data_IF_949184397939
#
_entry.id   IF_949184397939
#
_cell.length_a   1.000
_cell.length_b   1.000
_cell.length_c   1.000
_cell.angle_alpha   90.00
_cell.angle_beta   90.00
_cell.angle_gamma   90.00
#
_symmetry.space_group_name_H-M   'P 1'
#
loop_
_entity.id
_entity.type
_entity.pdbx_description
1 polymer ?
#
# COMPACT_ATOMS: atom_id res chain seq x y z
N UNK A 1 -1.15 -19.35 44.12
CA UNK A 1 -1.27 -17.94 44.80
C UNK A 1 0.04 -16.95 44.88
N UNK A 2 1.15 -16.97 45.53
CA UNK A 2 2.12 -15.65 45.55
C UNK A 2 2.83 -16.10 44.00
N UNK A 3 2.75 -16.94 43.01
CA UNK A 3 2.98 -16.79 41.59
C UNK A 3 2.11 -15.91 41.05
N UNK A 4 0.62 -16.61 41.13
CA UNK A 4 -0.41 -15.95 40.34
C UNK A 4 -0.69 -14.68 40.38
N UNK A 5 -0.81 -14.84 41.72
CA UNK A 5 -0.60 -13.07 42.41
C UNK A 5 0.03 -12.16 41.48
N UNK A 6 1.56 -12.32 41.52
CA UNK A 6 2.92 -11.55 41.26
C UNK A 6 2.22 -11.53 39.44
N UNK A 7 2.07 -12.41 38.81
CA UNK A 7 1.48 -12.71 37.92
C UNK A 7 0.49 -11.60 36.96
N UNK A 8 -0.48 -11.79 38.14
CA UNK A 8 -1.84 -10.87 38.18
C UNK A 8 -1.30 -8.83 37.89
N UNK A 9 -0.46 -9.01 39.01
CA UNK A 9 0.03 -7.53 39.27
C UNK A 9 0.80 -7.33 37.95
N UNK A 10 1.74 -7.74 37.44
CA UNK A 10 2.18 -7.75 36.01
C UNK A 10 1.43 -7.72 35.11
N UNK A 11 0.17 -8.06 34.67
CA UNK A 11 -0.56 -7.93 33.98
C UNK A 11 -1.17 -6.59 33.84
N UNK A 12 -1.48 -5.95 35.09
CA UNK A 12 -2.11 -5.02 35.59
C UNK A 12 -1.70 -3.81 35.32
N UNK A 13 -0.23 -3.89 36.14
CA UNK A 13 0.11 -2.66 35.59
C UNK A 13 0.71 -2.46 34.08
N UNK A 14 0.77 -3.90 33.19
CA UNK A 14 0.92 -3.10 31.83
C UNK A 14 -0.01 -3.46 31.00
N UNK A 15 -1.47 -3.62 31.46
CA UNK A 15 -3.00 -2.82 30.96
C UNK A 15 -2.82 -1.63 31.08
N UNK A 16 -2.39 -0.89 32.82
CA UNK A 16 -2.27 0.35 32.88
C UNK A 16 -1.30 1.08 32.28
N UNK A 17 -0.06 0.75 32.18
CA UNK A 17 1.01 1.05 31.26
C UNK A 17 0.49 1.67 29.92
N UNK A 18 -0.56 0.58 28.85
CA UNK A 18 -0.78 0.83 27.32
C UNK A 18 -2.27 1.64 27.84
N UNK A 19 -2.87 1.86 28.98
CA UNK A 19 -4.35 3.02 28.64
C UNK A 19 -3.66 4.21 29.22
N UNK A 20 -2.70 4.59 30.00
CA UNK A 20 -1.36 5.57 29.52
C UNK A 20 -1.03 6.00 28.65
N UNK A 21 -0.46 5.31 27.58
CA UNK A 21 -0.09 5.14 25.86
C UNK A 21 -1.15 5.93 25.47
N UNK A 22 -2.31 5.55 25.54
CA UNK A 22 -3.66 5.71 24.85
C UNK A 22 -4.25 6.69 25.18
N UNK A 23 -4.13 7.15 26.38
CA UNK A 23 -4.69 8.31 26.75
C UNK A 23 -3.63 9.35 26.63
N UNK A 24 -3.25 9.07 26.49
CA UNK A 24 -1.72 10.46 26.06
C UNK A 24 -1.79 10.74 24.58
N UNK A 25 -2.21 9.29 23.99
CA UNK A 25 -2.45 9.92 22.40
C UNK A 25 -3.31 10.16 21.96
N UNK A 26 -4.72 10.21 22.74
CA UNK A 26 -5.49 10.59 22.75
C UNK A 26 -5.48 11.97 23.13
N UNK A 27 -5.11 12.48 23.93
CA UNK A 27 -4.83 14.26 24.16
C UNK A 27 -3.92 15.07 23.29
N UNK A 28 -2.87 14.15 22.83
CA UNK A 28 -1.98 14.82 21.88
C UNK A 28 -3.12 14.55 20.15
N UNK A 29 -3.89 14.47 20.33
CA UNK A 29 -4.77 14.51 18.83
C UNK A 29 -5.84 15.55 19.45
N UNK A 30 -6.54 15.40 20.70
CA UNK A 30 -7.43 16.64 20.80
C UNK A 30 -6.44 17.98 21.38
N UNK A 31 -5.35 17.93 21.41
CA UNK A 31 -4.51 19.04 21.49
C UNK A 31 -3.99 19.87 20.16
N UNK A 32 -3.85 19.05 19.02
CA UNK A 32 -3.50 19.16 18.01
C UNK A 32 -4.71 19.90 17.04
N UNK A 33 -6.08 19.24 17.30
CA UNK A 33 -7.56 19.77 16.95
C UNK A 33 -7.58 21.13 17.57
N UNK A 34 -7.29 20.99 18.59
CA UNK A 34 -7.62 22.37 19.43
C UNK A 34 -6.88 23.52 18.88
N UNK A 35 -5.42 23.16 18.69
CA UNK A 35 -4.40 24.50 18.18
C UNK A 35 -4.58 24.80 17.20
N UNK A 36 -4.00 23.45 16.15
CA UNK A 36 -3.79 23.07 15.09
C UNK A 36 -4.52 23.02 13.97
N UNK A 37 -6.08 23.49 14.13
CA UNK A 37 -7.02 23.01 12.90
C UNK A 37 -7.11 23.91 12.33
N UNK A 38 -6.90 25.13 11.85
CA UNK A 38 -6.61 25.27 10.53
C UNK A 38 -5.37 25.09 9.93
N UNK A 39 -4.18 24.88 10.36
CA UNK A 39 -3.22 23.98 9.94
C UNK A 39 -2.18 22.80 9.50
N UNK A 40 -3.56 21.99 10.30
CA UNK A 40 -3.66 20.47 9.74
C UNK A 40 -3.48 20.02 8.81
N UNK A 41 -2.89 18.58 8.32
CA UNK A 41 -2.82 18.43 6.99
C UNK A 41 -3.68 16.85 6.95
N UNK A 42 -4.34 16.57 6.45
CA UNK A 42 -4.74 15.26 6.30
C UNK A 42 -3.67 14.39 6.70
N UNK A 43 -2.77 14.08 6.03
CA UNK A 43 -1.88 12.84 6.13
C UNK A 43 -1.71 12.74 7.81
N UNK A 44 -0.99 14.19 8.23
CA UNK A 44 -0.90 14.31 9.62
C UNK A 44 -1.87 13.70 10.58
N UNK A 45 -3.17 14.15 10.32
CA UNK A 45 -4.67 13.82 10.99
C UNK A 45 -4.65 12.33 11.29
N UNK A 46 -4.35 11.16 10.16
CA UNK A 46 -4.40 10.02 9.74
C UNK A 46 -2.93 9.24 10.51
N UNK A 47 -1.83 10.28 10.35
CA UNK A 47 -1.28 8.99 11.12
C UNK A 47 -1.66 9.26 12.90
N UNK A 48 -1.72 10.37 13.06
CA UNK A 48 -2.09 10.54 14.69
C UNK A 48 -3.22 9.58 15.13
N UNK A 49 -4.24 9.69 14.10
CA UNK A 49 -5.30 8.56 14.22
C UNK A 49 -4.85 6.85 14.39
N UNK A 50 -3.78 6.38 13.65
CA UNK A 50 -3.10 5.97 13.17
C UNK A 50 -2.20 5.15 14.68
N UNK A 51 -1.74 6.10 15.34
CA UNK A 51 -1.34 6.05 16.32
C UNK A 51 -2.54 5.29 17.95
N UNK A 52 -3.32 5.70 17.69
CA UNK A 52 -4.12 5.62 18.80
C UNK A 52 -5.06 4.41 18.50
N UNK A 53 -4.94 4.15 17.00
CA UNK A 53 -5.56 2.72 16.61
C UNK A 53 -4.67 1.54 16.51
N UNK A 54 -3.05 1.88 16.80
CA UNK A 54 -2.25 1.01 17.50
C UNK A 54 -2.62 0.63 18.86
N UNK A 55 -2.42 1.92 20.07
CA UNK A 55 -2.61 1.24 21.07
C UNK A 55 -3.90 0.62 21.69
N UNK A 56 -4.90 1.08 20.74
CA UNK A 56 -6.43 0.23 20.76
C UNK A 56 -5.45 -1.21 20.29
N UNK A 57 -5.33 -1.41 19.45
CA UNK A 57 -5.25 -2.75 18.78
C UNK A 57 -4.21 -3.83 19.74
N UNK A 58 -3.21 -2.87 20.45
CA UNK A 58 -2.18 -3.40 21.29
C UNK A 58 -2.60 -3.56 22.75
N UNK A 59 -3.81 -3.22 23.57
CA UNK A 59 -4.56 -3.15 24.29
C UNK A 59 -5.41 -4.50 23.97
N UNK A 60 -6.15 -4.30 22.85
CA UNK A 60 -7.04 -6.05 22.89
C UNK A 60 -6.30 -7.02 22.76
N UNK A 61 -4.83 -6.84 22.08
CA UNK A 61 -4.13 -8.42 22.04
C UNK A 61 -4.01 -8.51 23.19
N UNK A 62 -3.57 -8.04 24.24
CA UNK A 62 -3.31 -8.19 25.41
C UNK A 62 -4.57 -8.54 26.16
N UNK A 63 -5.76 -8.09 26.36
CA UNK A 63 -6.57 -8.20 26.60
C UNK A 63 -7.31 -9.38 26.33
N UNK A 64 -6.78 -9.77 24.75
CA UNK A 64 -7.80 -11.05 24.41
C UNK A 64 -6.54 -12.22 24.34
N UNK A 65 -5.25 -12.16 24.65
CA UNK A 65 -4.57 -13.35 24.91
C UNK A 65 -5.12 -13.80 26.28
N UNK A 66 -4.71 -14.87 26.73
CA UNK A 66 -4.99 -15.73 27.76
C UNK A 66 -4.58 -15.58 29.05
N UNK A 67 -4.14 -13.92 29.25
CA UNK A 67 -4.10 -13.42 30.58
C UNK A 67 -5.44 -13.27 31.12
N UNK A 68 -6.55 -13.53 30.14
CA UNK A 68 -8.10 -13.08 31.14
C UNK A 68 -8.69 -14.06 32.09
N UNK A 69 -8.11 -14.83 32.08
CA UNK A 69 -8.90 -15.72 33.08
C UNK A 69 -8.77 -15.30 34.65
N UNK A 70 -7.83 -14.64 35.25
CA UNK A 70 -7.54 -14.28 36.96
C UNK A 70 -8.11 -12.77 36.66
N UNK A 71 -8.45 -12.07 35.69
CA UNK A 71 -9.54 -10.84 35.50
C UNK A 71 -10.88 -11.51 35.11
N UNK A 72 -11.09 -12.23 34.58
CA UNK A 72 -12.82 -12.29 34.68
C UNK A 72 -13.01 -13.54 35.94
N UNK A 73 -12.00 -14.10 36.96
CA UNK A 73 -12.87 -14.76 37.54
C UNK A 73 -12.65 -13.69 39.00
N UNK A 74 -12.13 -12.58 38.80
CA UNK A 74 -12.28 -11.81 39.94
C UNK A 74 -13.71 -10.61 39.85
N UNK A 75 -13.66 -10.35 40.78
CA UNK A 75 -14.60 -8.89 40.51
C UNK A 75 -14.24 -7.49 41.35
N UNK A 76 -14.53 -6.45 40.73
CA UNK A 76 -14.10 -5.27 41.75
C UNK A 76 -14.87 -5.05 42.71
N UNK A 77 -15.12 -5.04 43.88
CA UNK A 77 -16.05 -4.51 44.66
C UNK A 77 -15.34 -3.12 45.57
N UNK A 78 -15.88 -2.01 45.74
CA UNK A 78 -15.83 -0.59 47.14
C UNK A 78 -15.82 -1.55 48.32
N UNK A 79 -14.64 -1.50 48.85
CA UNK A 79 -14.44 -2.07 50.42
C UNK A 79 -15.12 -0.94 51.42
N UNK A 80 -14.55 0.61 51.01
CA UNK A 80 -14.93 1.30 51.76
C UNK A 80 -15.38 2.56 50.68
N UNK A 81 -16.50 3.73 51.14
CA UNK A 81 -16.57 4.53 50.43
C UNK A 81 -16.95 5.53 51.58
N UNK A 82 -16.14 6.77 50.72
CA UNK A 82 -15.82 7.88 51.76
C UNK A 82 -16.28 9.16 51.33
N UNK A 83 -16.89 10.41 52.05
CA UNK A 83 -16.82 11.67 51.46
C UNK A 83 -16.08 12.71 51.51
N UNK A 84 -15.15 12.15 52.38
CA UNK A 84 -13.87 12.70 52.98
C UNK A 84 -12.67 12.48 51.59
N UNK A 85 -11.83 14.05 51.47
CA UNK A 85 -11.07 13.99 50.11
C UNK A 85 -10.07 12.86 50.30
N UNK A 86 -9.43 12.20 49.21
CA UNK A 86 -8.14 11.52 49.11
C UNK A 86 -7.34 12.09 48.36
N UNK A 87 -6.58 12.59 49.01
CA UNK A 87 -5.38 13.24 48.42
C UNK A 87 -4.36 12.38 47.12
N UNK A 88 -4.32 10.75 47.92
CA UNK A 88 -3.83 9.81 46.91
C UNK A 88 -4.48 9.75 45.95
N UNK A 89 -5.63 9.65 45.66
CA UNK A 89 -6.59 9.23 45.31
C UNK A 89 -6.98 10.59 43.74
N UNK A 90 -6.45 11.73 44.26
CA UNK A 90 -6.90 12.67 43.18
C UNK A 90 -5.29 12.95 42.56
N UNK A 91 -4.21 12.52 43.17
CA UNK A 91 -2.74 12.61 42.61
C UNK A 91 -2.74 10.94 41.09
N UNK A 92 -3.89 9.92 41.87
CA UNK A 92 -3.67 8.95 40.53
C UNK A 92 -4.37 9.46 39.32
N UNK A 93 -5.68 9.98 39.89
CA UNK A 93 -7.07 10.53 38.49
C UNK A 93 -6.39 11.62 37.96
N UNK A 94 -5.61 11.93 38.66
CA UNK A 94 -5.15 13.60 37.73
C UNK A 94 -6.58 14.54 37.96
N UNK A 95 -6.36 14.67 39.17
CA UNK A 95 -7.49 15.67 40.10
C UNK A 95 -8.80 15.28 39.47
N UNK A 96 -9.71 14.10 38.81
CA UNK A 96 -10.60 13.99 38.07
C UNK A 96 -11.81 13.64 39.59
N UNK A 97 -11.12 12.62 40.02
CA UNK A 97 -11.81 11.65 41.05
C UNK A 97 -11.15 12.79 42.78
N UNK A 98 -11.82 13.62 43.81
CA UNK A 98 -11.64 13.82 44.81
C UNK A 98 -12.19 13.38 45.81
N UNK A 99 -13.20 12.47 45.60
CA UNK A 99 -13.79 11.83 46.65
C UNK A 99 -14.15 10.80 45.81
N UNK A 100 -14.60 9.54 46.78
CA UNK A 100 -15.00 8.28 46.00
C UNK A 100 -16.21 7.78 47.09
N UNK A 101 -17.29 8.44 46.70
CA UNK A 101 -18.74 8.77 47.41
C UNK A 101 -19.74 7.59 46.70
N UNK A 102 -21.17 7.37 47.29
CA UNK A 102 -22.11 6.28 47.02
C UNK A 102 -22.56 6.82 45.76
N UNK A 103 -22.37 8.07 45.00
CA UNK A 103 -22.69 9.00 43.97
C UNK A 103 -22.19 8.92 42.51
N UNK A 104 -20.83 8.68 42.87
CA UNK A 104 -19.69 8.51 41.81
C UNK A 104 -19.44 7.05 41.32
N UNK A 105 -19.73 6.38 42.54
CA UNK A 105 -18.80 5.12 42.71
C UNK A 105 -19.70 4.18 41.08
N UNK A 106 -21.43 4.49 41.23
CA UNK A 106 -21.88 3.96 40.01
C UNK A 106 -20.91 3.97 38.86
N UNK A 107 -20.74 5.17 38.37
CA UNK A 107 -19.76 5.58 37.15
C UNK A 107 -18.85 5.17 37.01
N UNK A 108 -17.90 4.94 37.91
CA UNK A 108 -16.53 4.37 37.69
C UNK A 108 -16.86 3.34 38.00
N UNK A 109 -17.82 2.41 37.87
CA UNK A 109 -17.51 0.57 38.08
C UNK A 109 -18.38 0.30 37.40
N UNK A 110 -19.07 1.14 36.60
CA UNK A 110 -19.99 0.96 35.37
C UNK A 110 -20.15 -0.32 34.42
N UNK A 111 -20.01 -1.32 34.43
CA UNK A 111 -19.73 -2.07 33.56
C UNK A 111 -20.86 -2.26 32.10
N UNK A 112 -22.02 -1.52 32.10
CA UNK A 112 -23.14 -1.55 31.47
C UNK A 112 -22.76 -0.26 30.29
N UNK A 113 -22.16 -0.97 28.63
CA UNK A 113 -22.08 -0.43 27.72
C UNK A 113 -22.84 1.25 27.35
N UNK A 114 -22.49 1.44 26.83
CA UNK A 114 -22.96 2.80 26.47
C UNK A 114 -24.33 2.57 25.22
N UNK A 115 -25.75 3.04 25.27
CA UNK A 115 -26.77 3.32 24.74
C UNK A 115 -26.56 2.66 23.20
N UNK A 116 -25.89 3.52 22.47
CA UNK A 116 -25.32 3.10 21.00
C UNK A 116 -24.83 1.88 20.63
N UNK A 117 -24.23 2.01 21.77
CA UNK A 117 -22.57 0.57 21.87
C UNK A 117 -24.32 -0.99 22.08
N UNK A 118 -24.58 -0.74 23.15
CA UNK A 118 -26.05 -0.97 23.66
C UNK A 118 -26.70 -2.06 22.76
N UNK A 119 -27.30 -1.05 21.72
CA UNK A 119 -28.30 -1.29 20.49
C UNK A 119 -27.59 -1.60 19.32
N UNK A 120 -26.86 -1.51 18.93
CA UNK A 120 -25.83 -1.63 17.81
C UNK A 120 -25.45 -3.26 18.56
N UNK A 121 -24.85 -4.04 19.31
CA UNK A 121 -24.58 -5.51 20.27
C UNK A 121 -26.13 -6.09 20.28
N UNK A 122 -27.42 -5.74 20.24
CA UNK A 122 -28.51 -6.28 20.35
C UNK A 122 -29.09 -6.62 18.64
N UNK A 123 -28.73 -5.36 17.67
CA UNK A 123 -28.93 -5.65 16.46
C UNK A 123 -27.88 -6.78 15.84
N UNK A 124 -26.85 -7.26 16.16
CA UNK A 124 -25.81 -8.02 16.18
C UNK A 124 -26.43 -9.08 16.41
N UNK A 125 -26.64 -9.39 17.77
CA UNK A 125 -27.32 -10.58 18.44
C UNK A 125 -28.67 -11.33 17.32
N UNK A 126 -29.65 -10.08 16.74
CA UNK A 126 -30.61 -10.51 16.42
C UNK A 126 -30.35 -11.27 15.03
N UNK A 127 -29.09 -10.65 14.44
CA UNK A 127 -28.99 -10.75 13.19
C UNK A 127 -28.27 -12.24 13.11
N UNK A 128 -27.45 -12.36 14.54
CA UNK A 128 -26.89 -13.79 14.52
C UNK A 128 -27.89 -15.05 14.80
N UNK A 129 -29.29 -14.37 16.02
CA UNK A 129 -30.06 -15.66 16.20
C UNK A 129 -30.94 -15.77 14.92
N UNK A 130 -30.63 -15.06 13.73
CA UNK A 130 -32.04 -15.47 12.62
C UNK A 130 -31.32 -16.55 11.53
N UNK A 131 -29.54 -16.82 11.93
CA UNK A 131 -28.97 -17.82 11.50
C UNK A 131 -28.91 -19.27 12.02
N UNK A 132 -28.41 -20.62 11.57
CA UNK A 132 -28.59 -21.92 12.45
C UNK A 132 -27.33 -21.82 12.23
N UNK A 133 -26.79 -22.66 13.39
CA UNK A 133 -25.35 -22.81 13.63
C UNK A 133 -24.83 -23.83 12.59
N UNK A 134 -25.46 -24.70 11.89
CA UNK A 134 -24.38 -25.56 10.73
C UNK A 134 -24.67 -24.85 9.65
N UNK A 135 -25.79 -23.51 9.54
CA UNK A 135 -25.19 -22.62 8.34
C UNK A 135 -24.12 -21.78 8.36
N UNK A 136 -23.98 -21.31 9.75
CA UNK A 136 -23.13 -20.04 10.31
C UNK A 136 -21.70 -21.06 10.29
N UNK A 137 -21.20 -22.13 10.62
CA UNK A 137 -20.02 -22.76 10.30
C UNK A 137 -19.44 -23.23 9.08
N UNK A 138 -20.73 -23.51 8.05
CA UNK A 138 -20.00 -23.54 6.78
C UNK A 138 -20.06 -22.08 6.08
N UNK A 139 -20.35 -21.06 6.46
CA UNK A 139 -20.60 -19.64 6.06
C UNK A 139 -19.00 -19.25 6.49
N UNK A 140 -18.45 -19.53 7.59
CA UNK A 140 -17.56 -19.48 7.73
C UNK A 140 -16.51 -20.20 7.55
N UNK A 141 -16.41 -21.18 7.35
CA UNK A 141 -15.34 -22.21 6.75
C UNK A 141 -15.05 -21.84 5.40
N UNK A 142 -16.27 -21.18 4.62
CA UNK A 142 -16.01 -20.92 3.32
C UNK A 142 -15.30 -19.63 3.00
N UNK A 143 -16.15 -18.61 4.00
CA UNK A 143 -15.32 -17.24 4.00
C UNK A 143 -13.44 -17.53 4.36
N UNK A 144 -13.50 -18.12 5.37
CA UNK A 144 -11.82 -18.03 5.75
C UNK A 144 -11.08 -18.84 4.14
N UNK A 145 -11.83 -20.08 3.70
CA UNK A 145 -10.87 -20.30 2.24
C UNK A 145 -11.12 -19.43 1.36
N UNK A 146 -11.96 -18.41 1.42
CA UNK A 146 -11.67 -17.19 0.38
C UNK A 146 -10.77 -16.39 0.66
N UNK A 147 -10.56 -16.24 2.05
CA UNK A 147 -9.81 -15.04 2.44
C UNK A 147 -8.74 -15.47 2.15
N UNK A 148 -8.55 -16.70 2.60
CA UNK A 148 -7.12 -17.40 2.42
C UNK A 148 -6.28 -17.48 1.03
N UNK A 149 -7.21 -17.93 0.50
CA UNK A 149 -7.07 -17.95 -1.20
C UNK A 149 -6.86 -16.03 -1.64
N UNK A 150 -7.27 -15.39 -1.36
CA UNK A 150 -6.87 -14.10 -1.90
C UNK A 150 -5.57 -13.65 -1.23
N UNK A 151 -5.56 -14.14 -0.20
CA UNK A 151 -4.05 -13.67 1.13
C UNK A 151 -3.20 -14.03 0.35
N UNK A 152 -2.98 -15.83 -0.29
CA UNK A 152 -2.69 -16.27 -1.22
C UNK A 152 -2.07 -15.81 -2.36
N UNK A 153 -2.72 -15.46 -3.13
CA UNK A 153 -2.60 -14.79 -4.41
C UNK A 153 -1.95 -13.21 -4.11
N UNK A 154 -2.34 -12.74 -3.24
CA UNK A 154 -1.54 -11.63 -3.63
C UNK A 154 -0.08 -11.88 -2.28
N UNK A 155 0.19 -12.81 -1.66
CA UNK A 155 1.45 -12.69 -0.95
C UNK A 155 2.45 -13.19 -2.39
N UNK A 156 2.06 -14.22 -3.16
CA UNK A 156 2.65 -14.62 -4.54
C UNK A 156 2.67 -13.72 -5.21
N UNK A 157 1.93 -12.72 -5.87
CA UNK A 157 2.15 -11.60 -6.60
C UNK A 157 3.36 -10.44 -5.66
N UNK A 158 3.42 -10.58 -4.54
CA UNK A 158 4.76 -9.47 -4.19
C UNK A 158 5.56 -10.37 -4.04
N UNK A 159 5.81 -11.28 -3.87
CA UNK A 159 6.87 -12.62 -4.10
C UNK A 159 7.88 -12.44 -5.10
N UNK A 160 6.68 -12.43 -6.40
CA UNK A 160 7.21 -12.81 -7.79
C UNK A 160 7.36 -11.08 -8.24
N UNK A 161 6.94 -10.11 -7.48
CA UNK A 161 7.72 -8.98 -7.77
C UNK A 161 8.91 -8.43 -6.97
N UNK A 162 9.34 -8.82 -5.99
CA UNK A 162 10.23 -8.66 -5.19
C UNK A 162 11.29 -9.71 -5.97
N UNK A 163 11.13 -10.68 -6.19
CA UNK A 163 12.03 -11.56 -7.50
C UNK A 163 12.67 -10.94 -8.59
N UNK A 164 11.26 -10.32 -9.14
CA UNK A 164 11.51 -9.26 -11.07
C UNK A 164 12.14 -7.86 -10.11
N UNK A 165 11.71 -7.60 -9.65
CA UNK A 165 12.99 -6.55 -8.58
C UNK A 165 14.31 -6.73 -8.53
N UNK A 166 14.40 -8.31 -7.73
CA UNK A 166 16.10 -8.42 -7.33
C UNK A 166 16.91 -9.06 -8.45
N UNK A 167 16.47 -9.33 -9.29
CA UNK A 167 17.19 -9.88 -10.54
C UNK A 167 17.25 -9.29 -11.63
N UNK A 168 16.73 -7.64 -11.48
CA UNK A 168 17.33 -6.47 -11.78
C UNK A 168 18.54 -5.97 -11.63
N UNK A 169 19.56 -6.99 -11.59
CA UNK A 169 20.89 -6.01 -11.33
C UNK A 169 22.08 -5.49 -12.94
N UNK A 170 20.60 -5.31 -13.27
CA UNK A 170 21.27 -4.08 -14.76
C UNK A 170 20.21 -3.31 -15.04
N UNK A 171 20.81 -1.81 -15.26
CA UNK A 171 20.05 -0.78 -16.33
C UNK A 171 19.85 -1.42 -17.29
N UNK A 172 18.90 -1.51 -17.73
CA UNK A 172 18.86 -2.05 -19.09
C UNK A 172 19.77 -1.05 -20.16
N UNK A 173 20.92 -1.59 -20.93
CA UNK A 173 21.61 -0.99 -21.73
C UNK A 173 20.79 -0.24 -22.63
N UNK A 174 20.11 1.13 -21.95
CA UNK A 174 19.39 1.77 -23.26
C UNK A 174 20.36 2.26 -24.62
N UNK A 175 21.77 2.61 -24.04
CA UNK A 175 22.52 3.34 -24.72
C UNK A 175 23.68 2.65 -24.70
N UNK A 176 24.84 1.94 -25.97
CA UNK A 176 26.08 1.57 -26.38
C UNK A 176 26.57 2.64 -27.12
N UNK A 177 27.72 2.78 -26.83
CA UNK A 177 28.50 4.39 -27.46
C UNK A 177 29.72 3.15 -28.46
N UNK A 178 29.64 2.36 -28.35
CA UNK A 178 29.93 0.95 -29.58
C UNK A 178 29.06 1.07 -30.73
N UNK A 179 27.56 0.55 -30.23
CA UNK A 179 26.93 0.21 -30.91
C UNK A 179 26.12 2.07 -32.15
N UNK A 180 26.67 3.13 -31.28
CA UNK A 180 26.17 4.49 -32.00
C UNK A 180 27.37 4.74 -32.77
N UNK A 181 28.75 4.04 -32.54
CA UNK A 181 29.60 4.74 -33.48
C UNK A 181 29.86 3.73 -34.63
N UNK A 182 28.99 2.24 -34.29
CA UNK A 182 28.58 1.66 -35.65
C UNK A 182 27.86 1.76 -36.66
N UNK A 183 26.85 2.45 -35.87
CA UNK A 183 25.37 2.60 -36.96
C UNK A 183 25.80 3.73 -37.44
N UNK A 184 27.00 5.05 -37.05
CA UNK A 184 27.34 6.00 -37.70
C UNK A 184 28.42 5.60 -38.71
N UNK A 185 29.21 4.85 -38.19
CA UNK A 185 29.67 4.15 -39.50
C UNK A 185 29.36 3.54 -40.91
N UNK A 186 28.39 2.79 -40.53
CA UNK A 186 27.54 2.23 -41.66
C UNK A 186 26.87 3.00 -41.99
N UNK A 187 25.97 4.46 -42.01
CA UNK A 187 25.78 5.56 -42.23
C UNK A 187 26.49 6.69 -43.21
N UNK A 188 27.34 6.42 -42.96
CA UNK A 188 28.55 7.77 -43.07
C UNK A 188 29.24 7.14 -44.00
N UNK A 189 29.85 5.77 -44.25
CA UNK A 189 30.58 5.00 -44.73
C UNK A 189 30.40 3.37 -45.21
N UNK A 190 29.18 3.56 -45.63
CA UNK A 190 28.63 2.20 -45.26
C UNK A 190 29.46 0.55 -44.99
N UNK A 191 29.72 0.77 -44.11
CA UNK A 191 30.52 0.00 -43.39
C UNK A 191 29.71 -1.19 -42.54
N UNK A 192 29.41 -1.90 -43.17
CA UNK A 192 28.60 -3.50 -42.75
C UNK A 192 27.45 -3.05 -43.09
N UNK A 193 27.15 -3.08 -44.22
CA UNK A 193 25.88 -3.01 -45.14
C UNK A 193 26.72 -4.38 -45.82
N UNK A 194 25.86 -5.12 -46.24
CA UNK A 194 26.17 -6.28 -47.52
C UNK A 194 25.57 -5.28 -48.86
N UNK A 195 26.87 -5.42 -49.93
CA UNK A 195 26.45 -4.96 -51.30
C UNK A 195 25.72 -5.94 -51.60
N UNK A 196 24.73 -5.75 -52.13
CA UNK A 196 23.77 -7.07 -52.89
C UNK A 196 24.48 -6.77 -54.27
N UNK A 197 25.05 -8.36 -54.49
CA UNK A 197 26.38 -8.63 -55.39
C UNK A 197 24.89 -9.00 -56.40
N UNK A 198 24.50 -7.78 -57.32
CA UNK A 198 23.82 -7.95 -58.73
C UNK A 198 24.93 -7.88 -59.77
N UNK A 199 25.39 -8.87 -60.56
CA UNK A 199 25.98 -9.27 -61.50
C UNK A 199 25.92 -8.03 -62.08
N UNK A 200 26.68 -8.18 -63.32
CA UNK A 200 27.48 -6.95 -64.37
C UNK A 200 26.08 -6.72 -65.48
N UNK A 201 25.41 -5.17 -64.99
CA UNK A 201 24.41 -5.36 -65.90
C UNK A 201 25.12 -3.84 -66.32
N UNK A 202 25.90 -4.22 -67.78
CA UNK A 202 25.89 -3.27 -68.82
C UNK A 202 25.71 -1.80 -69.08
N UNK A 203 26.84 -1.29 -69.56
CA UNK A 203 27.24 0.06 -69.83
C UNK A 203 26.05 0.47 -71.04
N UNK A 204 25.45 1.54 -70.88
CA UNK A 204 24.36 1.69 -72.08
C UNK A 204 25.61 3.18 -73.14
N UNK A 205 25.10 2.95 -74.35
CA UNK A 205 26.10 3.41 -74.94
C UNK A 205 25.95 5.04 -74.98
N UNK A 206 27.17 5.57 -75.22
CA UNK A 206 27.40 6.44 -75.79
C UNK A 206 26.81 7.23 -77.08
N UNK A 207 25.81 8.60 -76.97
CA UNK A 207 25.26 9.08 -78.28
C UNK A 207 25.86 10.80 -77.83
N UNK A 208 26.69 10.74 -79.39
CA UNK A 208 27.25 12.54 -79.60
C UNK A 208 25.67 13.60 -79.63
N UNK A 209 26.48 14.46 -79.32
CA UNK A 209 26.42 16.15 -79.47
C UNK A 209 24.83 16.88 -79.86
N UNK A 210 25.08 18.03 -79.92
CA UNK A 210 23.57 18.49 -79.72
C UNK A 210 22.93 19.31 -80.77
N UNK A 211 21.68 20.24 -80.33
CA UNK A 211 21.29 21.33 -80.91
C UNK A 211 20.04 21.22 -80.93
N UNK A 212 19.18 22.14 -81.16
CA UNK A 212 18.18 23.05 -80.10
C UNK A 212 16.54 23.31 -80.59
N UNK A 213 15.93 24.12 -79.96
CA UNK A 213 14.77 24.43 -80.47
C UNK A 213 13.14 23.49 -79.74
N UNK A 214 12.32 24.55 -78.68
CA UNK A 214 11.09 24.97 -78.71
C UNK A 214 10.41 23.84 -78.25
N UNK A 215 9.05 24.25 -77.40
CA UNK A 215 7.79 23.81 -77.61
C UNK A 215 7.55 23.61 -76.11
N UNK A 216 6.86 24.54 -75.28
CA UNK A 216 6.06 24.08 -74.47
C UNK A 216 4.56 23.56 -74.21
N UNK A 217 4.56 22.70 -73.12
CA UNK A 217 3.22 21.11 -72.83
C UNK A 217 3.20 21.01 -71.90
N UNK A 218 2.09 21.90 -71.26
CA UNK A 218 1.58 21.35 -70.00
C UNK A 218 0.92 20.21 -70.67
N UNK A 219 1.09 18.78 -69.10
CA UNK A 219 0.08 17.94 -68.83
C UNK A 219 0.44 17.25 -67.50
N UNK A 220 -0.74 17.32 -67.07
CA UNK A 220 -0.56 16.68 -65.52
C UNK A 220 -1.22 14.98 -65.42
N UNK A 221 -0.72 14.22 -64.56
CA UNK A 221 -1.43 13.04 -64.53
C UNK A 221 -0.66 12.84 -62.77
N UNK A 222 -1.45 12.44 -61.69
CA UNK A 222 -1.87 11.77 -60.52
C UNK A 222 -0.19 11.11 -59.82
N UNK A 223 -0.67 10.61 -58.29
CA UNK A 223 -0.01 10.80 -57.31
C UNK A 223 -0.07 9.22 -57.29
N UNK A 224 0.99 8.88 -57.93
CA UNK A 224 1.60 6.86 -57.84
C UNK A 224 2.22 7.11 -57.29
N UNK A 225 1.74 6.31 -56.18
CA UNK A 225 3.19 5.05 -55.32
C UNK A 225 4.29 6.03 -54.88
N UNK A 226 4.83 6.63 -53.82
CA UNK A 226 6.25 6.63 -53.40
C UNK A 226 6.75 5.15 -53.03
N UNK A 227 7.39 4.17 -54.20
CA UNK A 227 7.83 2.70 -53.89
C UNK A 227 8.39 2.99 -52.69
N UNK A 228 8.89 2.27 -51.78
CA UNK A 228 9.19 1.71 -50.40
C UNK A 228 10.82 1.43 -51.13
N UNK A 229 11.84 2.74 -50.78
CA UNK A 229 13.37 2.68 -51.24
C UNK A 229 13.76 1.43 -50.14
N UNK A 230 13.88 -0.12 -50.78
CA UNK A 230 14.80 -0.78 -50.51
C UNK A 230 15.69 -0.86 -49.46
N UNK A 231 15.07 -1.16 -48.22
CA UNK A 231 16.23 -1.30 -46.99
C UNK A 231 17.17 -2.41 -47.51
N UNK A 232 18.17 -1.90 -47.66
CA UNK A 232 19.41 -2.85 -47.85
C UNK A 232 19.71 -3.56 -47.06
N UNK A 233 19.77 -5.08 -47.08
CA UNK A 233 20.07 -5.68 -45.25
C UNK A 233 21.33 -5.71 -44.85
N UNK A 234 20.98 -4.80 -43.34
CA UNK A 234 22.05 -4.71 -43.03
C UNK A 234 22.38 -5.60 -42.18
N UNK A 235 23.83 -5.86 -41.73
CA UNK A 235 24.47 -7.17 -40.89
C UNK A 235 24.80 -6.72 -39.97
N UNK A 236 24.45 -5.09 -39.42
CA UNK A 236 24.70 -4.70 -38.23
C UNK A 236 23.96 -4.95 -37.20
N UNK A 237 24.62 -5.97 -35.95
CA UNK A 237 23.89 -6.23 -34.78
C UNK A 237 24.02 -5.43 -33.61
N UNK A 238 22.82 -4.44 -33.50
CA UNK A 238 23.00 -4.47 -32.21
C UNK A 238 22.50 -4.96 -31.38
N UNK A 239 22.88 -4.63 -29.88
CA UNK A 239 22.66 -5.12 -28.53
C UNK A 239 21.15 -4.60 -27.52
N UNK A 240 21.43 -3.29 -28.57
CA UNK A 240 20.21 -2.21 -27.36
C UNK A 240 19.04 -2.47 -28.05
N UNK A 241 18.58 -2.94 -26.87
CA UNK A 241 16.75 -3.51 -26.81
C UNK A 241 15.98 -1.92 -27.00
N UNK A 242 14.74 -1.72 -27.88
CA UNK A 242 13.79 -0.62 -27.42
C UNK A 242 13.56 -0.63 -25.99
N UNK A 243 13.59 0.31 -25.91
CA UNK A 243 13.08 0.54 -24.00
C UNK A 243 11.53 0.27 -24.55
N UNK A 244 10.80 -1.01 -24.54
CA UNK A 244 9.13 -0.66 -24.31
C UNK A 244 9.21 0.00 -23.07
N UNK A 245 8.26 1.19 -23.26
CA UNK A 245 7.80 2.20 -22.60
C UNK A 245 7.01 1.13 -21.29
N UNK A 246 7.80 1.06 -20.31
CA UNK A 246 7.05 0.83 -19.20
C UNK A 246 6.43 1.89 -18.19
N UNK A 247 5.35 2.42 -19.25
CA UNK A 247 4.74 3.56 -18.51
C UNK A 247 3.97 2.64 -17.27
N UNK A 248 4.28 2.89 -15.65
CA UNK A 248 3.18 2.16 -14.78
C UNK A 248 1.81 2.53 -14.76
N UNK A 249 1.37 3.48 -15.46
CA UNK A 249 -0.10 3.84 -15.30
C UNK A 249 -0.59 4.13 -17.13
N UNK A 250 -1.06 2.93 -17.54
CA UNK A 250 -1.38 3.02 -18.98
C UNK A 250 -2.81 2.89 -18.21
N UNK A 251 -3.73 4.29 -18.44
CA UNK A 251 -5.10 3.98 -17.87
C UNK A 251 -5.66 3.39 -19.65
#
# INVERSE_FOLDING_TARGET
MQREEKHFEMTLDAVLQRLNDLKMAVFSMIQKLEMEYETINWPTFLDNFAIISSHLTGLTKILAKEQCPPLRNRTVLPLLVSMERDDALINITEGRVPVFSHDIVPDYLRTRPDPITEQKMQQNEQKAANLTNDAAMKQVTQYNKVVSHVLDMVTKAREEWEIESSSRTGIQQTSSMTDTQLLVAAVGMGKGLKMTNYGPMMVPPSIRAPSPMGGAGAGGMSPGNVQQLGKAPSAVKTNIKSANQVHPFSR
#
